data_IF_917748571708
#
_entry.id   IF_917748571708
#
_cell.length_a   1.000
_cell.length_b   1.000
_cell.length_c   1.000
_cell.angle_alpha   90.00
_cell.angle_beta   90.00
_cell.angle_gamma   90.00
#
_symmetry.space_group_name_H-M   'P 1'
#
loop_
_entity.id
_entity.type
_entity.pdbx_description
1 polymer ?
#
# COMPACT_ATOMS: atom_id res chain seq x y z
N UNK A 1 -1.30 -21.96 1.55
CA UNK A 1 -0.58 -22.84 2.39
C UNK A 1 -1.46 -23.80 2.58
N UNK A 2 -1.24 -25.28 2.93
CA UNK A 2 -2.17 -26.31 2.99
C UNK A 2 -3.00 -26.23 4.77
N UNK A 3 -4.07 -26.47 4.78
CA UNK A 3 -4.82 -26.12 6.12
C UNK A 3 -4.46 -27.54 6.97
N UNK A 4 -3.62 -28.45 6.52
CA UNK A 4 -3.09 -29.29 7.70
C UNK A 4 -2.24 -29.16 8.26
N UNK A 5 -1.73 -28.02 8.88
CA UNK A 5 -0.39 -26.88 9.63
C UNK A 5 -1.46 -26.26 10.67
N UNK A 6 -1.97 -26.41 11.01
CA UNK A 6 -2.90 -25.24 12.15
C UNK A 6 -2.61 -26.04 13.50
N UNK A 7 -2.40 -25.42 14.43
CA UNK A 7 -2.04 -26.34 16.01
C UNK A 7 -3.39 -27.31 15.91
N UNK A 8 -3.20 -27.99 16.47
CA UNK A 8 -4.08 -28.87 16.81
C UNK A 8 -4.65 -28.55 18.74
N UNK A 9 -4.94 -28.35 19.22
CA UNK A 9 -4.92 -28.69 21.04
C UNK A 9 -5.10 -30.01 21.25
N UNK A 10 -4.35 -30.63 22.46
CA UNK A 10 -3.82 -31.99 22.48
C UNK A 10 -4.60 -31.88 24.05
N UNK A 11 -5.46 -33.31 24.11
CA UNK A 11 -5.99 -33.75 25.38
C UNK A 11 -5.39 -34.79 26.17
N UNK A 12 -5.23 -34.44 27.45
CA UNK A 12 -4.26 -35.17 28.43
C UNK A 12 -4.76 -36.97 28.47
N UNK A 13 -6.54 -36.50 29.01
CA UNK A 13 -7.53 -37.29 29.24
C UNK A 13 -7.27 -38.73 28.44
N UNK A 14 -7.26 -37.96 26.65
CA UNK A 14 -7.92 -39.04 25.65
C UNK A 14 -6.32 -39.79 25.33
N UNK A 15 -5.29 -39.68 25.75
CA UNK A 15 -4.00 -39.98 26.03
C UNK A 15 -4.24 -41.63 25.91
N UNK A 16 -3.96 -42.76 24.94
CA UNK A 16 -3.50 -44.27 26.01
C UNK A 16 -2.68 -44.29 26.96
N UNK A 17 -3.01 -45.45 27.85
CA UNK A 17 -2.38 -45.73 29.10
C UNK A 17 -0.85 -46.22 28.28
N UNK A 18 -0.49 -47.01 27.48
CA UNK A 18 0.26 -47.09 26.93
C UNK A 18 1.89 -45.58 26.78
N UNK A 19 1.01 -44.09 25.98
CA UNK A 19 2.24 -43.36 25.68
C UNK A 19 1.78 -42.41 26.86
N UNK A 20 1.15 -42.30 28.12
CA UNK A 20 0.77 -41.51 28.90
C UNK A 20 2.09 -41.33 29.59
N UNK A 21 2.59 -42.81 30.18
CA UNK A 21 3.80 -42.91 30.81
C UNK A 21 5.24 -42.14 29.85
N UNK A 22 5.31 -42.38 28.88
CA UNK A 22 6.29 -42.10 28.07
C UNK A 22 6.38 -40.42 27.86
N UNK A 23 5.21 -39.61 27.87
CA UNK A 23 4.97 -38.43 28.01
C UNK A 23 4.92 -37.37 29.01
N UNK A 24 4.42 -37.89 30.04
CA UNK A 24 4.81 -37.70 31.78
C UNK A 24 6.58 -37.84 31.94
N UNK A 25 7.30 -38.74 31.34
CA UNK A 25 8.65 -38.84 31.14
C UNK A 25 9.23 -37.35 30.20
N UNK A 26 8.92 -37.37 29.24
CA UNK A 26 9.52 -36.13 28.43
C UNK A 26 8.85 -35.16 28.80
N UNK A 27 7.85 -34.98 29.71
CA UNK A 27 7.66 -33.45 30.33
C UNK A 27 8.25 -33.55 31.81
N UNK A 28 8.78 -34.34 31.95
CA UNK A 28 9.36 -34.55 33.54
C UNK A 28 8.67 -34.68 34.94
N UNK A 29 7.44 -34.81 34.25
CA UNK A 29 6.12 -34.76 35.20
C UNK A 29 6.35 -35.68 36.37
N UNK A 30 7.34 -36.04 37.33
CA UNK A 30 7.31 -37.32 38.26
C UNK A 30 6.61 -37.26 39.56
N UNK A 31 6.54 -36.19 39.99
CA UNK A 31 5.40 -35.80 41.21
C UNK A 31 3.92 -35.63 41.57
N UNK A 32 3.51 -36.35 42.42
CA UNK A 32 2.04 -35.82 42.75
C UNK A 32 0.90 -37.25 42.40
N UNK A 33 0.15 -37.03 42.49
CA UNK A 33 -1.05 -38.10 42.49
C UNK A 33 -1.28 -37.87 41.14
N UNK A 34 -2.11 -39.28 40.34
CA UNK A 34 -2.50 -39.47 39.14
C UNK A 34 -3.13 -38.05 38.37
N UNK A 35 -4.40 -37.89 39.12
CA UNK A 35 -4.69 -36.36 38.59
C UNK A 35 -4.07 -35.38 38.70
N UNK A 36 -3.19 -34.61 39.93
CA UNK A 36 -2.32 -33.94 39.35
C UNK A 36 -1.51 -33.83 38.37
N UNK A 37 -0.56 -34.92 38.13
CA UNK A 37 -0.14 -35.32 36.59
C UNK A 37 -0.79 -35.43 35.84
N UNK A 38 -1.96 -35.45 35.87
CA UNK A 38 -2.65 -35.56 34.70
C UNK A 38 -2.62 -33.78 33.95
N UNK A 39 -3.22 -32.76 35.34
CA UNK A 39 -3.57 -31.76 35.21
C UNK A 39 -1.65 -31.18 34.53
N UNK A 40 -0.75 -31.04 35.25
CA UNK A 40 0.18 -30.75 34.90
C UNK A 40 0.32 -31.07 33.46
N UNK A 41 0.52 -32.48 33.02
CA UNK A 41 0.78 -32.58 31.55
C UNK A 41 -0.59 -31.88 30.30
N UNK A 42 -1.47 -31.43 30.87
CA UNK A 42 -2.55 -30.90 30.09
C UNK A 42 -2.15 -29.50 30.41
N UNK A 43 -1.54 -28.77 31.60
CA UNK A 43 -0.96 -27.95 31.60
C UNK A 43 0.20 -27.09 30.20
N UNK A 44 1.25 -28.35 30.56
CA UNK A 44 2.32 -28.57 29.40
C UNK A 44 1.32 -28.21 27.76
N UNK A 45 0.73 -28.99 27.38
CA UNK A 45 0.09 -29.06 25.93
C UNK A 45 -0.86 -27.70 25.37
N UNK A 46 -1.34 -27.21 26.79
CA UNK A 46 -1.85 -25.90 26.48
C UNK A 46 -0.94 -24.94 26.44
N UNK A 47 0.01 -24.74 27.09
CA UNK A 47 1.38 -23.74 26.99
C UNK A 47 1.61 -24.06 26.01
N UNK A 48 2.19 -25.26 25.49
CA UNK A 48 2.06 -25.70 23.81
C UNK A 48 1.70 -25.41 22.70
N UNK A 49 0.54 -25.51 23.03
CA UNK A 49 -0.93 -25.10 22.14
C UNK A 49 -0.87 -23.22 21.98
N UNK A 50 -0.71 -22.96 22.97
CA UNK A 50 -1.19 -21.09 22.97
C UNK A 50 -0.04 -20.69 22.03
N UNK A 51 1.69 -21.56 22.49
CA UNK A 51 3.06 -20.47 21.61
C UNK A 51 2.61 -21.04 20.16
N UNK A 52 2.21 -22.08 19.85
CA UNK A 52 2.29 -22.64 17.95
C UNK A 52 0.77 -21.76 17.80
N UNK A 53 -0.26 -21.28 18.23
CA UNK A 53 -0.77 -20.79 17.93
C UNK A 53 -0.34 -19.13 17.95
N UNK A 54 0.30 -18.61 18.57
CA UNK A 54 0.68 -17.34 18.29
C UNK A 54 2.00 -17.51 17.06
N UNK A 55 2.69 -18.24 17.09
CA UNK A 55 3.99 -18.71 16.13
C UNK A 55 3.09 -18.35 14.51
N UNK A 56 1.90 -19.51 14.56
CA UNK A 56 1.12 -19.78 13.23
C UNK A 56 0.44 -18.10 13.08
N UNK A 57 -0.52 -17.69 13.81
CA UNK A 57 -1.03 -16.36 13.57
C UNK A 57 0.15 -15.35 13.10
N UNK A 58 1.29 -15.46 14.10
CA UNK A 58 2.47 -14.40 13.19
C UNK A 58 3.12 -14.73 11.95
N UNK A 59 2.99 -15.93 11.24
CA UNK A 59 3.47 -16.76 10.18
C UNK A 59 2.50 -15.93 9.08
N UNK A 60 0.77 -16.63 9.12
CA UNK A 60 -0.09 -16.22 8.78
C UNK A 60 0.14 -14.67 8.52
N UNK A 61 0.19 -13.39 9.06
CA UNK A 61 0.16 -12.01 9.49
C UNK A 61 1.15 -11.83 8.65
N UNK A 62 2.58 -12.19 8.77
CA UNK A 62 3.46 -12.26 7.51
C UNK A 62 3.63 -12.36 6.12
N UNK A 63 2.65 -13.34 5.74
CA UNK A 63 2.56 -14.24 4.79
C UNK A 63 1.46 -13.20 4.33
N UNK A 64 0.35 -12.42 4.76
CA UNK A 64 -0.38 -11.74 4.44
C UNK A 64 -0.03 -10.29 3.70
N UNK A 65 1.34 -9.82 4.88
CA UNK A 65 1.98 -8.79 4.59
C UNK A 65 2.62 -8.79 3.53
N UNK A 66 3.37 -9.83 3.07
CA UNK A 66 4.00 -10.12 2.08
C UNK A 66 3.43 -9.74 0.60
N UNK A 67 2.21 -11.10 0.54
CA UNK A 67 1.19 -10.85 -0.70
C UNK A 67 0.40 -9.63 -1.16
N UNK A 68 0.42 -8.91 0.41
CA UNK A 68 -0.29 -7.06 -0.06
C UNK A 68 0.99 -6.45 -0.27
N UNK A 69 1.88 -6.41 0.13
CA UNK A 69 3.18 -5.87 -0.30
C UNK A 69 3.67 -6.15 -2.03
N UNK A 70 3.54 -7.64 -2.15
CA UNK A 70 3.54 -7.86 -4.06
C UNK A 70 3.08 -7.06 -4.51
N UNK A 71 1.21 -7.22 -4.20
CA UNK A 71 0.47 -6.70 -4.71
C UNK A 71 -0.21 -5.33 -4.77
N UNK A 72 1.06 -4.33 -4.55
CA UNK A 72 0.71 -3.35 -4.02
C UNK A 72 2.35 -3.11 -5.59
N UNK A 73 3.45 -3.76 -5.20
CA UNK A 73 4.39 -3.63 -6.37
C UNK A 73 4.07 -3.69 -7.46
N UNK A 74 3.22 -5.12 -7.50
CA UNK A 74 2.79 -5.20 -8.72
C UNK A 74 2.12 -4.18 -9.96
N UNK A 75 0.90 -3.84 -9.10
CA UNK A 75 -0.10 -2.45 -9.43
C UNK A 75 0.51 -0.75 -9.72
N UNK A 76 1.70 -0.44 -8.66
CA UNK A 76 2.85 0.83 -8.96
C UNK A 76 3.57 -0.24 -10.12
N UNK A 77 4.00 -1.01 -10.45
CA UNK A 77 4.32 -1.40 -12.16
C UNK A 77 3.57 -1.27 -12.89
N UNK A 78 2.46 -1.62 -12.78
CA UNK A 78 1.51 -1.41 -14.07
C UNK A 78 0.91 0.18 -14.05
N UNK A 79 1.06 0.90 -13.20
CA UNK A 79 0.73 2.24 -13.25
C UNK A 79 1.84 3.06 -14.04
N UNK A 80 3.24 2.73 -13.51
CA UNK A 80 4.19 3.18 -14.42
C UNK A 80 4.47 3.03 -15.55
N UNK A 81 3.86 1.54 -16.78
CA UNK A 81 3.97 1.03 -17.40
C UNK A 81 2.83 2.01 -18.60
N UNK A 82 1.53 2.16 -17.89
CA UNK A 82 0.69 2.63 -18.41
C UNK A 82 0.89 4.37 -18.72
N UNK A 83 1.87 4.88 -17.45
CA UNK A 83 2.09 5.94 -17.77
C UNK A 83 3.20 6.61 -18.23
N UNK A 84 3.97 5.63 -18.94
CA UNK A 84 5.15 5.78 -20.27
C UNK A 84 4.06 5.45 -21.40
N UNK A 85 3.18 4.23 -21.57
CA UNK A 85 2.86 4.31 -22.92
C UNK A 85 1.71 5.54 -23.33
N UNK A 86 1.06 6.04 -22.07
CA UNK A 86 0.76 7.18 -22.67
C UNK A 86 1.26 8.66 -23.04
N UNK A 87 2.64 8.23 -22.53
CA UNK A 87 3.08 9.40 -22.85
C UNK A 87 3.90 9.10 -24.19
N UNK A 88 4.41 7.88 -24.62
CA UNK A 88 5.02 7.59 -26.00
C UNK A 88 3.76 7.70 -27.20
N UNK A 89 1.99 7.58 -27.00
CA UNK A 89 1.43 7.65 -27.62
C UNK A 89 0.90 9.16 -27.77
N UNK A 90 1.54 10.37 -26.53
CA UNK A 90 1.60 11.96 -26.71
C UNK A 90 2.91 12.43 -26.61
N UNK A 91 3.23 12.28 -27.59
CA UNK A 91 4.67 13.23 -27.43
C UNK A 91 5.17 14.81 -27.34
N UNK A 92 3.87 15.71 -27.68
CA UNK A 92 3.96 17.06 -27.00
C UNK A 92 3.85 16.72 -25.81
N UNK A 93 3.24 16.59 -25.45
CA UNK A 93 3.37 16.39 -23.57
C UNK A 93 4.47 15.89 -22.96
N UNK A 94 5.37 14.51 -23.76
CA UNK A 94 6.24 14.03 -23.05
C UNK A 94 7.16 14.93 -23.39
N UNK A 95 7.55 15.85 -24.11
CA UNK A 95 8.15 17.22 -24.36
C UNK A 95 8.21 17.80 -23.49
N UNK A 96 6.98 18.34 -23.33
CA UNK A 96 6.73 19.56 -22.21
C UNK A 96 7.13 19.19 -20.88
N UNK A 97 6.41 17.99 -20.40
CA UNK A 97 6.75 17.28 -19.28
C UNK A 97 8.61 17.19 -18.99
N UNK A 98 9.45 17.24 -19.60
CA UNK A 98 10.91 17.04 -19.97
C UNK A 98 11.12 18.65 -19.63
N UNK A 99 10.25 19.48 -20.76
CA UNK A 99 10.73 20.62 -20.30
C UNK A 99 10.53 21.01 -19.01
N UNK A 100 9.51 21.11 -18.62
CA UNK A 100 9.09 21.48 -16.89
C UNK A 100 10.33 20.50 -15.76
N UNK A 101 10.19 19.23 -15.81
CA UNK A 101 11.40 18.90 -15.12
C UNK A 101 13.32 19.51 -15.02
N UNK A 102 13.52 19.66 -16.53
CA UNK A 102 14.88 20.56 -16.86
C UNK A 102 14.51 21.82 -16.33
N UNK A 103 13.67 22.44 -15.88
CA UNK A 103 13.41 23.91 -15.53
C UNK A 103 13.63 24.79 -16.86
N UNK A 104 13.30 24.22 -17.83
CA UNK A 104 13.22 25.09 -19.12
C UNK A 104 12.11 25.78 -19.72
N UNK A 105 11.21 24.88 -19.30
CA UNK A 105 9.60 25.04 -19.60
C UNK A 105 9.45 26.73 -19.41
N UNK A 106 8.58 27.55 -20.45
CA UNK A 106 7.78 28.71 -20.14
C UNK A 106 7.55 28.98 -19.32
N UNK A 107 7.55 30.52 -19.01
CA UNK A 107 6.96 30.66 -17.55
C UNK A 107 5.58 30.63 -17.30
N UNK A 108 5.02 31.08 -18.61
CA UNK A 108 3.29 30.73 -18.87
C UNK A 108 3.37 29.62 -19.89
N UNK A 109 2.36 28.88 -19.05
CA UNK A 109 2.18 27.69 -20.25
C UNK A 109 1.09 26.71 -20.16
N UNK A 110 0.72 27.16 -21.02
CA UNK A 110 -0.92 26.77 -21.39
C UNK A 110 -0.79 24.84 -22.59
N UNK A 111 -1.43 24.35 -21.82
CA UNK A 111 -1.54 22.66 -22.14
C UNK A 111 -2.69 22.22 -22.63
N UNK A 112 -3.10 21.99 -24.07
CA UNK A 112 -4.25 21.55 -24.71
C UNK A 112 -4.03 19.73 -25.47
N UNK A 113 -5.16 19.30 -24.99
CA UNK A 113 -4.97 17.82 -25.70
C UNK A 113 -4.92 16.72 -25.07
N UNK A 114 -4.19 17.24 -23.48
CA UNK A 114 -3.39 15.94 -22.61
C UNK A 114 -4.33 15.38 -22.34
N UNK A 115 -4.29 14.20 -21.76
CA UNK A 115 -4.82 13.15 -21.13
C UNK A 115 -4.91 13.15 -19.58
N UNK A 116 -5.80 11.98 -19.08
CA UNK A 116 -5.74 12.08 -17.66
C UNK A 116 -4.19 11.35 -17.07
N UNK A 117 -3.91 10.85 -18.06
CA UNK A 117 -2.28 9.91 -17.59
C UNK A 117 -1.56 10.92 -17.49
N UNK A 118 -0.96 11.53 -18.86
CA UNK A 118 -0.05 12.70 -18.88
C UNK A 118 -0.19 13.73 -18.13
N UNK A 119 -1.39 14.04 -17.74
CA UNK A 119 -1.67 15.37 -17.04
C UNK A 119 -1.15 15.04 -15.26
N UNK A 120 -1.73 13.66 -14.75
CA UNK A 120 -0.69 13.64 -13.85
C UNK A 120 0.47 13.45 -13.86
N UNK A 121 1.32 13.16 -14.99
CA UNK A 121 2.75 13.19 -14.81
C UNK A 121 3.10 14.69 -15.23
N UNK A 122 2.08 15.27 -15.49
CA UNK A 122 2.78 16.70 -15.59
C UNK A 122 2.85 17.15 -14.40
N UNK A 123 1.30 17.47 -13.65
CA UNK A 123 1.87 17.90 -12.13
C UNK A 123 2.79 17.30 -10.89
N UNK A 124 2.83 15.96 -11.52
CA UNK A 124 4.32 15.52 -10.69
C UNK A 124 5.85 16.13 -11.19
N UNK A 125 5.69 16.14 -12.42
CA UNK A 125 7.23 17.31 -12.76
C UNK A 125 7.18 18.41 -12.50
N UNK A 126 6.11 19.35 -11.98
CA UNK A 126 5.61 20.30 -11.47
C UNK A 126 5.81 20.68 -10.05
N UNK A 127 5.98 19.36 -8.98
CA UNK A 127 6.33 20.08 -7.85
C UNK A 127 7.46 20.13 -7.60
N UNK A 128 8.31 19.88 -8.04
CA UNK A 128 9.91 20.63 -8.03
C UNK A 128 10.83 21.69 -9.12
N UNK A 129 9.52 21.60 -10.19
CA UNK A 129 9.50 23.15 -10.65
C UNK A 129 9.88 24.25 -9.95
N UNK A 130 10.59 25.33 -10.57
CA UNK A 130 11.56 26.17 -10.08
C UNK A 130 11.20 27.82 -11.35
N UNK A 131 10.71 27.33 -12.15
CA UNK A 131 10.56 28.44 -13.54
C UNK A 131 9.23 28.68 -13.99
N UNK A 132 7.79 27.62 -14.10
CA UNK A 132 6.74 27.67 -14.38
C UNK A 132 5.96 28.53 -13.49
N UNK A 133 5.47 29.84 -13.67
CA UNK A 133 4.58 30.42 -13.11
C UNK A 133 2.91 30.52 -13.00
N UNK A 134 2.79 30.27 -14.05
CA UNK A 134 1.17 30.22 -14.78
C UNK A 134 0.93 28.98 -15.23
N UNK A 135 0.73 27.91 -15.04
CA UNK A 135 -0.02 26.48 -15.76
C UNK A 135 -1.43 26.43 -16.14
N UNK A 136 -2.00 26.48 -17.60
CA UNK A 136 -3.19 26.42 -17.86
C UNK A 136 -3.38 25.36 -18.70
N UNK A 137 -4.31 24.54 -17.89
CA UNK A 137 -4.76 22.96 -18.27
C UNK A 137 -6.55 23.15 -18.62
N UNK A 138 -6.87 24.28 -19.00
CA UNK A 138 -8.37 24.14 -19.15
C UNK A 138 -8.73 23.02 -20.50
N UNK A 139 -9.58 22.82 -20.31
CA UNK A 139 -10.49 22.38 -21.94
C UNK A 139 -9.76 21.08 -22.21
N UNK A 140 -9.16 20.28 -21.01
CA UNK A 140 -8.73 18.81 -21.40
C UNK A 140 -9.52 17.61 -20.86
N UNK A 141 -11.03 17.61 -20.80
CA UNK A 141 -11.75 16.90 -19.90
C UNK A 141 -11.55 15.93 -18.53
N UNK A 142 -10.54 16.88 -17.97
CA UNK A 142 -10.12 16.17 -16.98
C UNK A 142 -11.11 15.75 -15.77
N UNK A 143 -10.45 14.65 -15.25
CA UNK A 143 -11.77 14.07 -14.70
C UNK A 143 -11.07 14.12 -13.15
N UNK A 144 -11.74 13.64 -12.00
CA UNK A 144 -11.37 13.43 -10.53
C UNK A 144 -10.20 12.69 -9.71
N UNK A 145 -9.59 11.54 -11.14
CA UNK A 145 -8.44 11.35 -10.94
C UNK A 145 -6.95 12.18 -10.68
N UNK A 146 -7.40 13.29 -11.36
CA UNK A 146 -6.29 14.60 -10.91
C UNK A 146 -6.09 15.23 -9.75
N UNK A 147 -6.90 14.91 -9.01
CA UNK A 147 -7.24 15.68 -7.69
C UNK A 147 -6.04 15.45 -7.25
N UNK A 148 -5.70 14.02 -6.74
CA UNK A 148 -4.53 14.14 -5.87
C UNK A 148 -3.49 14.42 -6.59
N UNK A 149 -3.13 14.33 -7.37
CA UNK A 149 -1.94 14.99 -8.36
C UNK A 149 -2.12 16.22 -8.00
N UNK A 150 -2.89 16.88 -8.23
CA UNK A 150 -3.09 18.57 -8.22
C UNK A 150 -2.65 19.22 -6.16
N UNK A 151 -3.41 18.41 -5.89
CA UNK A 151 -3.51 19.10 -4.16
C UNK A 151 -1.61 18.15 -3.87
N UNK A 152 -1.15 17.79 -4.31
CA UNK A 152 -0.06 17.42 -4.16
C UNK A 152 1.48 18.02 -4.67
N UNK A 153 0.88 18.47 -5.41
CA UNK A 153 1.55 19.97 -6.59
C UNK A 153 1.91 21.10 -5.80
N UNK A 154 0.13 21.61 -5.44
CA UNK A 154 0.35 22.64 -4.77
C UNK A 154 0.83 22.94 -3.28
N UNK A 155 1.00 21.57 -2.52
CA UNK A 155 1.63 21.54 -1.73
C UNK A 155 3.31 21.35 -1.42
N UNK A 156 4.07 21.07 -2.52
CA UNK A 156 5.35 21.78 -2.26
C UNK A 156 5.78 22.28 -3.41
N UNK A 157 4.97 23.10 -5.08
CA UNK A 157 5.66 23.23 -5.63
C UNK A 157 5.39 24.74 -4.67
N UNK A 158 7.08 26.07 -4.96
CA UNK A 158 6.67 27.11 -4.26
C UNK A 158 6.86 27.93 -5.45
N UNK A 159 6.84 28.11 -6.59
CA UNK A 159 6.86 29.08 -7.64
C UNK A 159 5.39 29.27 -8.38
N UNK A 160 4.43 28.16 -8.41
CA UNK A 160 3.43 28.18 -9.30
C UNK A 160 2.67 29.82 -8.72
N UNK A 161 1.67 30.18 -9.59
CA UNK A 161 0.89 31.17 -8.80
C UNK A 161 -0.62 31.29 -9.60
N UNK A 162 -0.56 30.82 -10.35
CA UNK A 162 -1.62 30.66 -11.22
C UNK A 162 -1.44 28.90 -11.49
N UNK A 163 -2.75 28.44 -11.38
CA UNK A 163 -2.92 27.06 -12.09
C UNK A 163 -4.76 28.01 -12.87
N UNK A 164 -4.79 27.09 -14.08
CA UNK A 164 -6.31 27.23 -14.71
C UNK A 164 -6.62 25.81 -14.77
N UNK A 165 -7.78 25.41 -14.52
CA UNK A 165 -8.77 23.74 -14.50
C UNK A 165 -9.74 24.12 -14.97
N UNK A 166 -10.19 25.31 -15.74
CA UNK A 166 -11.10 25.50 -16.20
C UNK A 166 -11.55 24.89 -17.16
N UNK A 167 -12.98 24.28 -17.72
CA UNK A 167 -13.71 23.85 -18.50
C UNK A 167 -12.92 22.15 -18.77
N UNK A 168 -12.75 21.72 -17.24
CA UNK A 168 -12.66 20.43 -16.99
C UNK A 168 -13.79 19.21 -16.44
N UNK A 169 -13.90 18.35 -16.45
CA UNK A 169 -14.83 17.74 -15.64
C UNK A 169 -14.17 17.10 -14.07
N UNK A 170 -14.09 18.16 -13.45
CA UNK A 170 -13.65 18.19 -12.28
C UNK A 170 -14.81 18.20 -11.35
N UNK A 171 -15.23 17.62 -9.55
CA UNK A 171 -16.56 17.77 -8.79
C UNK A 171 -15.60 18.04 -7.57
N UNK A 172 -16.57 18.16 -6.60
CA UNK A 172 -15.83 18.15 -5.27
C UNK A 172 -15.42 17.08 -4.63
N UNK A 173 -14.94 15.71 -5.51
CA UNK A 173 -13.92 15.28 -5.28
C UNK A 173 -12.82 15.65 -5.25
N UNK A 174 -12.47 15.80 -6.86
CA UNK A 174 -11.20 16.99 -6.84
C UNK A 174 -10.71 17.79 -5.70
N UNK A 175 -11.70 18.53 -5.33
CA UNK A 175 -11.44 19.56 -3.92
C UNK A 175 -11.10 19.06 -2.74
N UNK A 176 -11.28 17.83 -2.24
CA UNK A 176 -10.77 17.05 -1.43
C UNK A 176 -9.34 17.43 -0.83
N UNK A 177 -8.40 16.87 -1.90
CA UNK A 177 -7.48 16.92 -1.21
C UNK A 177 -6.63 18.14 -1.57
N UNK A 178 -7.39 19.04 -2.81
CA UNK A 178 -6.70 21.00 -2.78
C UNK A 178 -6.96 21.37 -1.41
N UNK A 179 -8.25 21.47 -0.77
CA UNK A 179 -8.63 21.97 0.32
C UNK A 179 -7.38 21.65 1.53
N UNK A 180 -6.97 20.50 2.00
CA UNK A 180 -6.15 20.56 2.28
C UNK A 180 -4.73 20.96 2.87
N UNK A 181 -4.72 21.80 1.31
CA UNK A 181 -3.19 22.38 1.00
C UNK A 181 -2.94 23.74 1.32
N UNK A 182 -3.99 24.14 1.78
CA UNK A 182 -4.49 25.52 1.59
C UNK A 182 -4.17 26.39 3.57
N UNK A 183 -3.56 25.11 4.54
CA UNK A 183 -3.32 25.53 5.93
C UNK A 183 -1.92 25.91 6.27
#
# INVERSE_FOLDING_TARGET
>A
MDQSMAPVKRIAMELASEDLQSEFARYGITAGDVNSRFMALQERYDEEYDTSIIEYETEIQKLEMERTKKTYEDALTTALMLEREALEREPKAATIIRQIEANVAPKRLVVRGISQLSCCALFRAMRNNSNVVSLDVSNNELSDIVGGPIGNMLSTNKKLRVLDLGFNKLTILSLRPIATVSA
#
